data_IF_080851038292
#
_entry.id   IF_080851038292
#
_cell.length_a   1.000
_cell.length_b   1.000
_cell.length_c   1.000
_cell.angle_alpha   90.00
_cell.angle_beta   90.00
_cell.angle_gamma   90.00
#
_symmetry.space_group_name_H-M   'P 1'
#
loop_
_entity.id
_entity.type
_entity.pdbx_description
1 polymer ?
#
# COMPACT_ATOMS: atom_id res chain seq x y z
N UNK A 1 18.05 26.44 7.64
CA UNK A 1 16.55 26.38 7.37
C UNK A 1 15.92 25.88 5.52
N UNK A 2 17.15 27.11 4.77
CA UNK A 2 16.59 27.26 3.39
C UNK A 2 17.19 25.98 3.34
N UNK A 3 18.74 24.92 3.23
CA UNK A 3 19.24 24.37 2.95
C UNK A 3 18.63 22.89 2.94
N UNK A 4 17.98 22.98 4.04
CA UNK A 4 17.35 21.50 4.05
C UNK A 4 16.00 21.35 3.01
N UNK A 5 15.09 22.54 3.06
CA UNK A 5 14.22 22.69 2.00
C UNK A 5 14.47 22.51 0.71
N UNK A 6 15.68 22.74 0.53
CA UNK A 6 16.51 22.73 -1.10
C UNK A 6 17.04 20.80 -0.86
N UNK A 7 17.07 20.20 -0.17
CA UNK A 7 17.58 18.95 0.00
C UNK A 7 16.47 18.29 -0.24
N UNK A 8 15.47 18.57 0.54
CA UNK A 8 13.85 17.75 0.68
C UNK A 8 13.42 17.75 -1.03
N UNK A 9 13.03 19.33 -1.85
CA UNK A 9 13.09 19.58 -2.74
C UNK A 9 14.19 18.52 -3.79
N UNK A 10 14.73 18.61 -3.84
CA UNK A 10 16.30 17.38 -4.33
C UNK A 10 15.74 16.11 -4.51
N UNK A 11 15.91 15.47 -3.24
CA UNK A 11 15.57 14.21 -3.04
C UNK A 11 14.06 13.50 -3.57
N UNK A 12 12.81 14.83 -3.50
CA UNK A 12 11.95 14.17 -4.17
C UNK A 12 11.85 14.47 -6.05
N UNK A 13 12.83 15.02 -6.18
CA UNK A 13 13.11 15.41 -7.72
C UNK A 13 13.63 14.22 -8.58
N UNK A 14 14.57 13.64 -7.67
CA UNK A 14 15.98 12.71 -8.38
C UNK A 14 15.25 11.47 -7.81
N UNK A 15 14.37 11.40 -6.99
CA UNK A 15 14.10 9.43 -6.45
C UNK A 15 12.58 9.40 -6.97
N UNK A 16 11.57 10.87 -7.25
CA UNK A 16 10.32 10.30 -7.19
C UNK A 16 9.90 9.91 -6.10
N UNK A 17 10.12 10.16 -4.97
CA UNK A 17 9.99 9.69 -3.21
C UNK A 17 8.94 10.60 -2.65
N UNK A 18 8.26 9.87 -1.88
CA UNK A 18 6.87 10.17 -1.11
C UNK A 18 7.44 10.87 -0.15
N UNK A 19 6.99 11.94 0.83
CA UNK A 19 7.26 12.57 2.31
C UNK A 19 7.86 11.96 2.96
N UNK A 20 6.95 10.76 3.40
CA UNK A 20 7.54 9.71 4.34
C UNK A 20 9.37 8.88 4.43
N UNK A 21 9.35 8.53 3.28
CA UNK A 21 10.52 8.12 2.34
C UNK A 21 11.47 9.24 2.65
N UNK A 22 11.34 10.17 2.23
CA UNK A 22 12.37 11.63 2.46
C UNK A 22 12.30 11.86 4.23
N UNK A 23 11.52 11.95 4.86
CA UNK A 23 11.61 12.02 6.15
C UNK A 23 12.39 10.62 6.58
N UNK A 24 12.54 9.82 6.18
CA UNK A 24 13.53 8.44 6.48
C UNK A 24 14.58 8.52 6.86
N UNK A 25 14.97 9.28 5.25
CA UNK A 25 16.69 9.40 4.74
C UNK A 25 17.32 10.56 5.30
N UNK A 26 15.93 11.57 6.00
CA UNK A 26 16.35 13.13 6.59
C UNK A 26 17.28 12.30 7.87
N UNK A 27 16.59 11.62 8.67
CA UNK A 27 16.79 10.80 9.83
C UNK A 27 17.92 10.09 9.81
N UNK A 28 18.32 9.26 8.96
CA UNK A 28 19.63 8.41 8.50
C UNK A 28 20.64 9.60 8.47
N UNK A 29 20.25 10.94 7.96
CA UNK A 29 21.21 12.15 7.73
C UNK A 29 21.50 12.63 9.32
N UNK A 30 20.90 11.96 10.40
CA UNK A 30 21.03 13.09 11.57
C UNK A 30 20.14 14.33 11.55
N UNK A 31 19.12 14.32 10.51
CA UNK A 31 18.35 15.81 10.33
C UNK A 31 17.15 15.57 10.76
N UNK A 32 16.87 15.56 11.97
CA UNK A 32 15.74 15.16 13.11
C UNK A 32 14.94 16.21 13.68
N UNK A 33 15.15 17.77 13.07
CA UNK A 33 14.33 18.61 13.32
C UNK A 33 12.88 19.00 12.70
N UNK A 34 12.34 18.02 11.57
CA UNK A 34 11.54 18.17 10.85
C UNK A 34 10.49 16.96 11.15
N UNK A 35 9.31 17.65 11.17
CA UNK A 35 8.00 16.82 11.22
C UNK A 35 7.55 15.97 9.83
N UNK A 36 6.84 15.21 9.95
CA UNK A 36 6.03 14.77 8.34
C UNK A 36 5.43 15.76 7.93
N UNK A 37 4.92 16.70 8.32
CA UNK A 37 4.04 18.13 7.92
C UNK A 37 4.91 18.83 7.50
N UNK A 38 6.27 19.54 8.40
CA UNK A 38 7.12 20.26 7.45
C UNK A 38 7.41 19.38 5.82
N UNK A 39 8.14 18.40 5.86
CA UNK A 39 8.30 17.67 4.83
C UNK A 39 7.37 17.75 3.89
N UNK A 40 5.79 17.59 4.30
CA UNK A 40 4.73 17.44 3.48
C UNK A 40 4.68 19.32 2.38
N UNK A 41 4.61 20.25 3.72
CA UNK A 41 4.72 21.40 3.31
C UNK A 41 5.41 22.17 2.51
N UNK A 42 6.63 21.76 2.67
CA UNK A 42 7.91 22.00 1.87
C UNK A 42 8.13 21.64 0.48
N UNK A 43 7.10 20.34 0.30
CA UNK A 43 6.62 20.07 -0.97
C UNK A 43 5.51 20.26 -1.78
N UNK A 44 4.75 21.07 -0.72
CA UNK A 44 3.37 21.73 -1.56
C UNK A 44 3.72 22.97 -1.81
N UNK A 45 4.16 24.08 -0.70
CA UNK A 45 5.17 25.22 -1.14
C UNK A 45 5.91 25.04 -2.68
N UNK A 46 7.06 23.83 -3.10
CA UNK A 46 7.37 23.77 -4.25
C UNK A 46 6.66 22.94 -5.46
N UNK A 47 5.21 23.28 -5.11
CA UNK A 47 4.35 22.46 -6.11
C UNK A 47 4.22 20.69 -6.56
N UNK A 48 5.26 20.24 -5.67
CA UNK A 48 5.64 18.92 -5.76
C UNK A 48 4.57 18.02 -5.50
N UNK A 49 3.78 17.29 -5.84
CA UNK A 49 3.60 15.80 -4.93
C UNK A 49 3.33 15.26 -3.60
N UNK A 50 3.20 15.81 -2.42
CA UNK A 50 3.76 15.00 -1.43
C UNK A 50 4.17 13.27 -1.37
N UNK A 51 2.90 12.71 -2.09
CA UNK A 51 2.65 11.34 -2.49
C UNK A 51 3.55 10.93 -3.69
N UNK A 52 4.68 9.98 -3.67
CA UNK A 52 5.28 9.83 -4.68
C UNK A 52 3.98 8.98 -5.50
N UNK A 53 4.12 9.39 -7.12
CA UNK A 53 3.34 8.98 -7.84
C UNK A 53 3.38 7.16 -8.13
N UNK A 54 2.41 7.10 -7.73
CA UNK A 54 1.96 5.66 -7.50
C UNK A 54 2.11 5.18 -8.81
N UNK A 55 2.39 3.56 -8.72
CA UNK A 55 2.99 2.92 -10.31
C UNK A 55 1.48 3.19 -11.39
N UNK A 56 1.16 4.18 -12.35
CA UNK A 56 0.73 3.74 -13.44
C UNK A 56 -0.66 3.22 -13.77
N UNK A 57 -0.54 1.40 -13.15
CA UNK A 57 -1.21 0.42 -12.84
C UNK A 57 -2.69 0.97 -12.22
N UNK A 58 -3.40 1.04 -13.03
CA UNK A 58 -5.17 1.14 -12.21
C UNK A 58 -5.23 -0.43 -12.23
N UNK A 59 -6.40 -0.49 -10.64
CA UNK A 59 -6.67 -1.64 -10.38
C UNK A 59 -7.02 -2.50 -11.54
N UNK A 60 -7.85 -1.91 -12.06
CA UNK A 60 -8.05 -2.68 -13.47
C UNK A 60 -7.17 -3.80 -14.14
N UNK A 61 -5.89 -3.24 -15.08
CA UNK A 61 -4.44 -3.66 -15.39
C UNK A 61 -3.71 -4.37 -14.46
N UNK A 62 -4.02 -4.42 -13.15
CA UNK A 62 -3.61 -5.22 -12.00
C UNK A 62 -4.38 -6.44 -12.16
N UNK A 63 -5.34 -6.71 -12.38
CA UNK A 63 -6.71 -7.40 -12.24
C UNK A 63 -6.08 -8.27 -13.36
N UNK A 64 -6.54 -7.33 -14.56
CA UNK A 64 -5.98 -8.17 -15.87
C UNK A 64 -5.13 -8.99 -16.08
N UNK A 65 -3.65 -8.57 -15.55
CA UNK A 65 -2.84 -8.91 -15.72
C UNK A 65 -2.47 -10.67 -14.91
N UNK A 66 -2.82 -10.47 -13.48
CA UNK A 66 -2.44 -11.51 -12.80
C UNK A 66 -4.08 -12.23 -12.36
N UNK A 67 -5.39 -12.21 -13.39
CA UNK A 67 -6.52 -12.67 -13.02
C UNK A 67 -6.28 -14.43 -13.82
N UNK A 68 -4.94 -14.75 -14.07
CA UNK A 68 -5.22 -16.31 -14.35
C UNK A 68 -4.59 -17.11 -13.42
N UNK A 69 -3.65 -16.00 -12.38
CA UNK A 69 -3.35 -16.88 -11.42
C UNK A 69 -3.58 -16.15 -9.98
N UNK A 70 -4.41 -15.51 -10.13
CA UNK A 70 -5.19 -15.05 -8.67
C UNK A 70 -6.05 -16.02 -8.35
N UNK A 71 -6.16 -15.80 -6.88
CA UNK A 71 -7.64 -16.72 -5.98
C UNK A 71 -7.88 -16.15 -4.90
N UNK A 72 -8.72 -16.13 -4.85
CA UNK A 72 -9.25 -15.38 -3.90
C UNK A 72 -9.84 -16.64 -2.89
N UNK A 73 -9.95 -15.84 -1.51
CA UNK A 73 -9.68 -16.66 -0.48
C UNK A 73 -10.56 -15.96 0.94
N UNK A 74 -11.39 -17.18 1.13
CA UNK A 74 -12.75 -16.44 1.73
C UNK A 74 -12.95 -18.08 2.88
N UNK A 75 -13.85 -17.11 3.85
CA UNK A 75 -14.23 -18.17 5.33
C UNK A 75 -16.42 -18.25 5.27
N UNK A 76 -16.46 -19.04 4.91
CA UNK A 76 -18.03 -19.44 5.40
C UNK A 76 -18.00 -20.15 6.73
N UNK A 77 -19.49 -19.95 7.25
CA UNK A 77 -19.76 -20.77 8.33
C UNK A 77 -20.94 -21.80 8.10
N UNK A 78 -20.87 -23.05 8.32
CA UNK A 78 -22.00 -24.13 8.20
C UNK A 78 -22.75 -24.84 9.48
N UNK A 79 -23.93 -24.72 9.86
CA UNK A 79 -24.07 -25.66 11.13
C UNK A 79 -24.53 -26.92 10.27
N UNK A 80 -23.65 -27.59 11.11
CA UNK A 80 -23.96 -29.51 10.24
C UNK A 80 -24.42 -29.88 11.08
N UNK A 81 -25.42 -30.82 10.99
CA UNK A 81 -25.97 -32.32 11.94
C UNK A 81 -25.33 -33.34 12.29
N UNK A 82 -24.00 -33.40 13.27
CA UNK A 82 -23.77 -34.63 13.68
C UNK A 82 -24.50 -35.75 14.69
N UNK A 83 -23.87 -36.86 14.67
CA UNK A 83 -24.44 -37.79 15.54
C UNK A 83 -24.39 -37.18 16.97
N UNK A 84 -23.53 -36.36 17.42
CA UNK A 84 -23.96 -35.81 18.51
C UNK A 84 -24.15 -34.62 18.67
N UNK A 85 -25.14 -34.15 17.50
CA UNK A 85 -26.08 -33.02 17.64
C UNK A 85 -25.51 -31.59 16.56
N UNK A 86 -25.96 -30.61 16.75
CA UNK A 86 -25.60 -29.60 15.27
C UNK A 86 -24.20 -28.87 15.81
N UNK A 87 -23.30 -29.07 15.51
CA UNK A 87 -22.10 -28.02 15.23
C UNK A 87 -22.09 -26.85 14.32
N UNK A 88 -21.27 -26.18 14.61
CA UNK A 88 -20.74 -25.32 13.42
C UNK A 88 -19.64 -25.11 12.55
N UNK A 89 -19.31 -25.66 11.92
CA UNK A 89 -17.74 -25.78 11.31
C UNK A 89 -17.46 -24.26 10.41
N UNK A 90 -16.12 -23.81 10.48
CA UNK A 90 -15.60 -22.76 9.62
C UNK A 90 -14.88 -23.49 8.27
N UNK A 91 -15.60 -23.08 7.21
CA UNK A 91 -14.87 -23.89 5.72
C UNK A 91 -13.94 -22.66 5.15
N UNK A 92 -12.79 -23.11 5.50
CA UNK A 92 -12.05 -22.19 4.70
C UNK A 92 -11.96 -22.65 2.99
N UNK A 93 -12.20 -21.68 1.85
CA UNK A 93 -12.08 -21.99 0.84
C UNK A 93 -11.26 -21.08 -0.39
N UNK A 94 -10.85 -21.49 -1.30
CA UNK A 94 -10.12 -20.46 -2.23
C UNK A 94 -10.85 -20.63 -3.84
N UNK A 95 -11.02 -19.76 -3.90
CA UNK A 95 -11.72 -20.00 -5.59
C UNK A 95 -10.85 -19.00 -6.81
N UNK A 96 -10.72 -19.81 -7.63
CA UNK A 96 -9.93 -19.07 -8.72
C UNK A 96 -10.63 -18.09 -9.40
N UNK A 97 -10.36 -16.97 -9.63
CA UNK A 97 -11.15 -15.83 -9.75
C UNK A 97 -11.82 -15.94 -11.66
N UNK A 98 -10.39 -16.44 -12.20
CA UNK A 98 -10.83 -16.62 -13.81
C UNK A 98 -11.74 -17.81 -14.04
N UNK A 99 -11.75 -18.90 -13.37
CA UNK A 99 -12.57 -20.35 -13.58
C UNK A 99 -13.53 -20.80 -12.69
N UNK A 100 -13.87 -19.56 -11.76
CA UNK A 100 -14.69 -19.89 -10.66
C UNK A 100 -14.78 -21.26 -9.92
N UNK A 101 -14.07 -21.78 -10.24
CA UNK A 101 -13.73 -23.46 -9.18
C UNK A 101 -12.73 -22.96 -7.65
N UNK A 102 -13.81 -23.85 -7.07
CA UNK A 102 -12.95 -23.68 -5.79
C UNK A 102 -12.11 -24.96 -5.05
#
# INVERSE_FOLDING_TARGET
>A
MEEIKQLVVKLAKENAWGYVRILGELKELNINRLSKNSVKNILKENNLDPIPQRSRDTWDSFIKRHFQTLWACDFFTKQVLTTLGPRMFFILFFINIRTRKV
#
